data_IF_515808561896
#
_entry.id   IF_515808561896
#
_cell.length_a   1.000
_cell.length_b   1.000
_cell.length_c   1.000
_cell.angle_alpha   90.00
_cell.angle_beta   90.00
_cell.angle_gamma   90.00
#
_symmetry.space_group_name_H-M   'P 1'
#
loop_
_entity.id
_entity.type
_entity.pdbx_description
1 polymer ?
#
# COMPACT_ATOMS: atom_id res chain seq x y z
N UNK A 1 -36.65 -4.17 23.23
CA UNK A 1 -36.03 -4.50 24.41
C UNK A 1 -34.10 -4.83 24.05
N UNK A 2 -34.34 -6.25 23.53
CA UNK A 2 -33.16 -6.98 22.95
C UNK A 2 -32.32 -6.23 22.47
N UNK A 3 -32.65 -5.50 21.06
CA UNK A 3 -32.30 -4.97 20.37
C UNK A 3 -31.42 -3.60 20.84
N UNK A 4 -31.80 -2.74 21.59
CA UNK A 4 -31.48 -1.91 22.44
C UNK A 4 -30.17 -2.15 23.42
N UNK A 5 -30.30 -3.12 24.05
CA UNK A 5 -29.27 -3.78 24.91
C UNK A 5 -28.28 -3.70 24.29
N UNK A 6 -28.10 -4.69 23.12
CA UNK A 6 -26.97 -4.69 22.28
C UNK A 6 -26.42 -3.38 21.66
N UNK A 7 -27.15 -2.63 21.52
CA UNK A 7 -26.64 -1.68 20.91
C UNK A 7 -25.47 -0.60 21.94
N UNK A 8 -25.99 -0.30 22.72
CA UNK A 8 -25.56 0.46 24.07
C UNK A 8 -24.54 -1.23 24.64
N UNK A 9 -24.62 -2.05 24.47
CA UNK A 9 -23.22 -3.16 24.76
C UNK A 9 -22.26 -2.75 24.58
N UNK A 10 -22.49 -2.38 23.04
CA UNK A 10 -21.64 -2.23 21.71
C UNK A 10 -21.17 -0.89 21.70
N UNK A 11 -21.73 0.36 22.39
CA UNK A 11 -21.17 1.98 22.24
C UNK A 11 -20.90 2.11 23.53
N UNK A 12 -21.03 1.06 24.99
CA UNK A 12 -20.33 1.16 25.88
C UNK A 12 -18.86 0.55 25.97
N UNK A 13 -19.05 -0.52 25.57
CA UNK A 13 -17.83 -1.16 25.12
C UNK A 13 -16.56 -0.61 24.08
N UNK A 14 -17.40 0.42 23.15
CA UNK A 14 -16.02 0.94 22.25
C UNK A 14 -15.73 2.59 23.45
N UNK A 15 -17.07 2.73 24.29
CA UNK A 15 -16.52 3.60 25.10
C UNK A 15 -15.50 3.46 26.49
N UNK A 16 -15.37 2.20 26.93
CA UNK A 16 -14.37 1.81 27.78
C UNK A 16 -12.84 1.16 26.53
N UNK A 17 -13.03 0.83 25.15
CA UNK A 17 -11.94 0.48 24.70
C UNK A 17 -11.19 1.47 24.40
N UNK A 18 -11.94 2.69 24.08
CA UNK A 18 -11.08 4.18 23.29
C UNK A 18 -11.36 4.92 24.87
N UNK A 19 -11.76 4.85 25.56
CA UNK A 19 -11.86 5.63 27.31
C UNK A 19 -10.37 5.14 27.88
N UNK A 20 -9.11 5.09 27.24
CA UNK A 20 -8.00 4.81 27.92
C UNK A 20 -7.97 6.14 28.63
N UNK A 21 -7.73 6.55 30.20
CA UNK A 21 -7.12 7.72 31.13
C UNK A 21 -5.94 7.84 29.81
N UNK A 22 -5.22 8.91 29.57
CA UNK A 22 -4.36 9.93 29.40
C UNK A 22 -3.56 9.45 30.42
N UNK A 23 -3.28 8.54 31.14
CA UNK A 23 -2.22 8.52 31.65
C UNK A 23 -1.06 8.97 31.70
N UNK A 24 0.10 9.55 32.34
CA UNK A 24 1.30 9.95 31.78
C UNK A 24 2.03 10.06 30.33
N UNK A 25 1.38 10.62 29.29
CA UNK A 25 2.73 10.70 28.27
C UNK A 25 3.93 11.34 28.89
N UNK A 26 4.79 10.42 29.42
CA UNK A 26 6.19 11.02 30.06
C UNK A 26 6.41 11.92 29.39
N UNK A 27 6.90 12.59 30.69
CA UNK A 27 6.85 14.36 30.29
C UNK A 27 8.06 14.82 29.23
N UNK A 28 8.59 14.20 28.47
CA UNK A 28 9.93 14.36 27.83
C UNK A 28 9.38 13.76 26.32
N UNK A 29 8.27 13.14 26.01
CA UNK A 29 7.38 13.38 24.59
C UNK A 29 6.60 14.85 24.26
N UNK A 30 7.16 15.42 23.62
CA UNK A 30 6.47 16.75 23.17
C UNK A 30 5.24 16.38 21.92
N UNK A 31 3.87 16.74 21.95
CA UNK A 31 3.25 16.26 21.20
C UNK A 31 2.96 17.70 20.74
N UNK A 32 3.73 17.93 19.21
CA UNK A 32 3.12 19.47 18.73
C UNK A 32 2.29 18.83 17.77
N UNK A 33 1.06 20.23 17.56
CA UNK A 33 -0.05 20.49 16.73
C UNK A 33 1.12 20.75 15.32
N UNK A 34 -0.03 20.63 14.66
CA UNK A 34 0.58 21.20 12.53
C UNK A 34 1.16 22.86 12.41
N UNK A 35 0.89 23.38 13.50
CA UNK A 35 1.73 25.18 13.26
C UNK A 35 2.75 24.88 13.86
N UNK A 36 3.32 24.03 15.63
CA UNK A 36 4.22 24.21 15.48
C UNK A 36 5.54 22.70 15.01
N UNK A 37 4.96 21.80 14.06
CA UNK A 37 5.74 21.18 13.56
C UNK A 37 6.13 22.04 12.31
N UNK A 38 5.66 22.56 11.51
CA UNK A 38 5.40 23.58 10.44
C UNK A 38 6.84 24.43 10.47
N UNK A 39 7.43 24.55 11.83
CA UNK A 39 8.26 25.31 12.26
C UNK A 39 9.82 24.84 12.16
N UNK A 40 9.64 23.15 12.81
CA UNK A 40 10.49 22.45 13.07
C UNK A 40 11.03 21.28 12.09
N UNK A 41 9.90 21.31 10.69
CA UNK A 41 9.79 20.32 9.85
C UNK A 41 9.37 21.23 7.92
N UNK A 42 9.46 21.23 7.28
CA UNK A 42 9.09 21.98 6.17
C UNK A 42 7.83 21.13 5.84
N UNK A 43 6.75 21.97 5.23
CA UNK A 43 5.59 21.25 4.61
C UNK A 43 6.10 19.99 3.77
N UNK A 44 6.49 19.86 3.03
CA UNK A 44 7.02 18.85 2.29
C UNK A 44 7.83 18.04 2.75
N UNK A 45 8.45 18.41 3.86
CA UNK A 45 9.05 17.39 4.54
C UNK A 45 8.09 16.58 5.43
N UNK A 46 7.06 16.98 5.86
CA UNK A 46 6.44 16.28 7.05
C UNK A 46 5.11 15.56 5.89
N UNK A 47 4.93 16.19 4.66
CA UNK A 47 4.37 15.27 3.99
C UNK A 47 5.03 14.20 3.57
N UNK A 48 6.31 14.92 3.14
CA UNK A 48 6.95 13.17 2.72
C UNK A 48 7.01 11.95 3.80
N UNK A 49 7.29 11.96 5.06
CA UNK A 49 7.29 11.22 6.32
C UNK A 49 5.81 10.77 6.52
N UNK A 50 4.81 11.64 6.04
CA UNK A 50 3.45 10.78 6.55
C UNK A 50 2.77 10.01 4.96
N UNK A 51 3.38 10.70 3.80
CA UNK A 51 2.87 9.72 2.78
C UNK A 51 3.77 8.59 2.91
N UNK A 52 5.16 8.54 3.41
CA UNK A 52 5.83 7.06 3.26
C UNK A 52 5.03 6.53 4.42
N UNK A 53 4.65 6.65 5.16
CA UNK A 53 4.27 5.87 6.47
C UNK A 53 2.45 5.32 6.58
N UNK A 54 1.30 6.53 5.80
CA UNK A 54 1.01 6.11 5.34
C UNK A 54 0.54 5.07 4.17
N UNK A 55 1.95 4.96 3.05
CA UNK A 55 1.79 4.26 2.02
C UNK A 55 2.35 2.63 2.92
N UNK A 56 3.12 2.97 3.68
CA UNK A 56 3.46 1.65 4.60
C UNK A 56 2.27 0.99 5.21
N UNK A 57 1.30 1.69 6.43
CA UNK A 57 0.33 1.19 6.70
C UNK A 57 -0.83 0.60 5.51
N UNK A 58 -0.98 1.25 5.00
CA UNK A 58 -1.58 0.71 3.30
C UNK A 58 -0.87 -0.04 2.42
N UNK A 59 -0.21 -0.36 2.44
CA UNK A 59 0.81 -1.87 1.84
C UNK A 59 1.38 -2.99 2.98
N UNK A 60 0.74 -2.47 4.08
CA UNK A 60 1.99 -3.53 5.10
C UNK A 60 1.00 -4.81 5.72
N UNK A 61 -0.51 -3.99 6.03
CA UNK A 61 -1.95 -4.42 6.44
C UNK A 61 -2.30 -5.14 5.69
N UNK A 62 -2.36 -6.50 6.08
CA UNK A 62 -2.58 -7.80 5.60
C UNK A 62 -4.15 -8.37 5.90
N UNK A 63 -4.76 -7.53 6.19
CA UNK A 63 -6.12 -7.16 6.59
C UNK A 63 -7.24 -6.36 6.36
N UNK A 64 -6.35 -4.98 6.53
CA UNK A 64 -7.35 -3.98 6.41
C UNK A 64 -7.28 -3.90 4.36
N UNK A 65 -8.35 -3.46 3.94
CA UNK A 65 -8.59 -3.62 2.61
C UNK A 65 -7.95 -2.85 1.52
N UNK A 66 -6.29 -2.97 1.98
CA UNK A 66 -5.83 -1.24 1.60
C UNK A 66 -4.67 -2.35 1.48
N UNK A 67 -3.84 -2.07 0.28
CA UNK A 67 -2.18 -2.22 0.03
C UNK A 67 -2.43 -3.94 -1.10
N UNK A 68 -0.96 -3.42 -1.96
CA UNK A 68 -0.63 -4.85 -2.70
C UNK A 68 -1.13 -6.16 -1.93
N UNK A 69 -1.97 -6.67 -2.42
CA UNK A 69 -1.86 -8.38 -1.60
C UNK A 69 -2.90 -9.32 -2.09
N UNK A 70 -2.18 -10.29 -2.30
CA UNK A 70 -3.45 -11.66 -2.44
C UNK A 70 -4.01 -12.34 -1.66
N UNK A 71 -4.93 -12.40 -0.96
CA UNK A 71 -5.79 -13.01 0.11
C UNK A 71 -6.48 -14.65 -0.42
N UNK A 72 -6.68 -15.30 0.22
CA UNK A 72 -7.51 -16.74 -0.40
C UNK A 72 -8.63 -16.68 1.25
N UNK A 73 -9.58 -16.71 1.31
CA UNK A 73 -10.62 -17.38 1.93
C UNK A 73 -10.51 -18.45 2.01
N UNK A 74 -10.20 -19.64 2.90
CA UNK A 74 -10.16 -21.09 2.27
C UNK A 74 -11.63 -21.34 2.72
N UNK A 75 -12.46 -20.81 3.54
CA UNK A 75 -14.13 -21.25 3.44
C UNK A 75 -14.82 -21.03 2.70
N UNK A 76 -14.75 -19.63 2.44
CA UNK A 76 -15.31 -19.01 1.42
C UNK A 76 -15.01 -19.48 -0.47
N UNK A 77 -13.59 -20.53 -0.59
CA UNK A 77 -13.20 -20.60 -1.60
C UNK A 77 -12.84 -19.45 -2.74
N UNK A 78 -12.57 -17.80 -1.64
CA UNK A 78 -12.71 -16.65 -2.13
C UNK A 78 -11.05 -16.15 -2.53
N UNK A 79 -10.37 -15.82 -3.86
CA UNK A 79 -9.59 -15.00 -3.82
C UNK A 79 -9.75 -13.50 -4.18
N UNK A 80 -9.13 -12.58 -3.23
CA UNK A 80 -8.80 -11.47 -3.72
C UNK A 80 -8.08 -10.95 -3.78
N UNK A 81 -7.64 -10.29 -4.80
CA UNK A 81 -6.44 -9.34 -5.17
C UNK A 81 -6.65 -8.19 -5.22
N UNK A 82 -5.33 -7.57 -4.58
CA UNK A 82 -5.66 -5.92 -4.29
C UNK A 82 -4.42 -5.13 -5.14
N UNK A 83 -4.62 -4.09 -5.73
CA UNK A 83 -3.81 -3.50 -6.02
C UNK A 83 -3.66 -1.84 -5.70
N UNK A 84 -2.77 -0.98 -5.86
CA UNK A 84 -2.92 0.49 -5.33
C UNK A 84 -2.12 1.03 -5.72
N UNK A 85 -2.31 2.35 -6.40
CA UNK A 85 -1.77 3.18 -6.81
C UNK A 85 -1.56 4.53 -6.00
N UNK A 86 -0.46 4.95 -5.68
CA UNK A 86 -0.30 6.58 -4.92
C UNK A 86 -0.12 7.36 -5.60
N UNK A 87 -0.74 8.73 -5.63
CA UNK A 87 -0.29 9.76 -6.13
C UNK A 87 0.33 10.89 -5.07
N UNK A 88 1.03 11.94 -6.17
CA UNK A 88 1.80 12.82 -5.53
C UNK A 88 1.29 13.71 -4.22
N UNK A 89 -0.30 13.95 -3.92
CA UNK A 89 -0.93 14.64 -3.10
C UNK A 89 -0.61 13.86 -1.94
N UNK A 90 -0.43 12.38 -1.84
CA UNK A 90 -0.60 11.39 -0.97
C UNK A 90 -2.18 10.42 -1.04
N UNK A 91 -2.61 11.00 -2.06
CA UNK A 91 -4.06 10.11 -1.95
C UNK A 91 -3.70 8.93 -2.63
N UNK A 92 -4.48 7.64 -2.49
CA UNK A 92 -4.23 6.38 -3.04
C UNK A 92 -5.72 6.06 -4.01
N UNK A 93 -5.65 5.18 -4.84
CA UNK A 93 -6.70 4.36 -5.50
C UNK A 93 -6.14 2.84 -5.77
N UNK A 94 -7.16 2.44 -5.52
CA UNK A 94 -7.16 1.21 -4.67
C UNK A 94 -7.90 0.00 -5.61
N UNK A 95 -7.46 -0.77 -6.43
CA UNK A 95 -8.62 -1.91 -7.40
C UNK A 95 -8.32 -3.32 -6.68
N UNK A 96 -9.91 -3.37 -6.18
CA UNK A 96 -10.32 -4.35 -5.72
C UNK A 96 -10.56 -5.54 -6.81
N UNK A 97 -9.91 -6.82 -7.28
CA UNK A 97 -10.95 -7.88 -8.30
C UNK A 97 -10.90 -8.96 -6.94
N UNK A 98 -12.33 -9.67 -7.13
CA UNK A 98 -12.24 -10.66 -6.02
C UNK A 98 -13.10 -12.00 -6.96
N UNK A 99 -12.64 -13.29 -6.84
CA UNK A 99 -13.27 -14.25 -7.74
C UNK A 99 -13.39 -15.48 -6.49
N UNK A 100 -14.64 -15.77 -6.29
CA UNK A 100 -14.92 -17.19 -5.67
C UNK A 100 -15.03 -18.50 -6.67
N UNK A 101 -14.50 -19.94 -6.32
CA UNK A 101 -14.31 -20.76 -7.11
C UNK A 101 -15.62 -21.22 -6.25
N UNK A 102 -16.78 -21.85 -7.35
CA UNK A 102 -17.42 -22.79 -7.30
C UNK A 102 -17.55 -24.05 -7.58
N UNK A 103 -16.77 -24.41 -8.48
CA UNK A 103 -16.23 -25.55 -9.11
C UNK A 103 -15.14 -26.31 -9.11
N UNK A 104 -13.88 -25.70 -8.14
CA UNK A 104 -12.69 -26.63 -8.19
C UNK A 104 -11.02 -26.24 -8.36
N UNK A 105 -11.50 -24.85 -8.78
CA UNK A 105 -10.48 -24.23 -9.85
C UNK A 105 -10.52 -22.68 -10.02
N UNK A 106 -9.40 -22.02 -8.96
CA UNK A 106 -8.93 -20.57 -8.90
C UNK A 106 -9.04 -19.72 -10.68
N UNK A 107 -9.89 -20.08 -11.59
CA UNK A 107 -10.01 -19.25 -13.11
C UNK A 107 -10.42 -18.06 -12.47
N UNK A 108 -10.31 -16.68 -12.48
CA UNK A 108 -10.69 -15.37 -13.05
C UNK A 108 -11.80 -15.43 -14.28
N UNK A 109 -11.27 -16.22 -15.20
CA UNK A 109 -12.05 -16.31 -16.77
C UNK A 109 -11.77 -17.40 -17.12
N UNK A 110 -12.42 -17.54 -17.73
CA UNK A 110 -12.79 -19.15 -18.03
C UNK A 110 -13.52 -19.47 -19.66
N UNK A 111 -12.58 -19.88 -20.56
CA UNK A 111 -12.65 -19.49 -22.28
C UNK A 111 -12.78 -17.59 -22.62
N UNK A 112 -12.24 -16.97 -22.02
CA UNK A 112 -13.21 -15.56 -22.29
C UNK A 112 -13.87 -15.19 -21.28
N UNK A 113 -14.73 -15.77 -21.03
CA UNK A 113 -15.92 -15.74 -19.68
C UNK A 113 -15.37 -15.31 -18.20
N UNK A 114 -16.30 -14.20 -17.85
CA UNK A 114 -15.62 -14.14 -16.05
C UNK A 114 -16.73 -15.21 -15.76
N UNK A 115 -15.72 -15.78 -14.75
CA UNK A 115 -16.27 -16.70 -14.05
C UNK A 115 -17.63 -16.69 -13.23
N UNK A 116 -18.37 -17.64 -12.35
CA UNK A 116 -19.18 -16.90 -11.79
C UNK A 116 -18.64 -15.87 -10.15
N UNK A 117 -18.79 -15.23 -9.47
CA UNK A 117 -18.82 -14.47 -8.16
C UNK A 117 -17.75 -13.80 -8.43
N UNK A 118 -17.52 -13.01 -9.67
CA UNK A 118 -16.11 -11.86 -9.74
C UNK A 118 -16.80 -11.18 -9.63
N UNK A 119 -16.28 -10.28 -8.76
CA UNK A 119 -16.39 -8.58 -8.31
C UNK A 119 -15.05 -7.40 -8.68
N UNK A 120 -15.23 -6.95 -8.89
CA UNK A 120 -14.43 -5.44 -8.92
C UNK A 120 -14.93 -4.21 -8.39
N UNK A 121 -13.89 -3.65 -7.38
CA UNK A 121 -14.11 -2.52 -6.52
C UNK A 121 -13.12 -1.73 -6.83
N UNK A 122 -13.63 -0.65 -7.15
CA UNK A 122 -12.67 0.89 -7.06
C UNK A 122 -12.46 1.34 -5.59
N UNK A 123 -11.42 1.83 -5.10
CA UNK A 123 -11.40 2.64 -3.52
C UNK A 123 -10.77 3.51 -3.71
N UNK A 124 -10.78 4.89 -3.54
CA UNK A 124 -10.20 6.54 -3.47
C UNK A 124 -10.05 6.73 -1.90
N UNK A 125 -8.75 6.71 -1.83
CA UNK A 125 -8.50 7.30 -0.34
C UNK A 125 -7.94 8.44 -0.14
N UNK A 126 -8.86 9.38 0.44
CA UNK A 126 -8.56 10.42 0.79
C UNK A 126 -8.03 10.92 2.13
N UNK A 127 -6.64 11.30 2.21
CA UNK A 127 -6.10 11.60 3.63
C UNK A 127 -6.32 13.11 4.08
N UNK A 128 -6.69 13.11 5.20
CA UNK A 128 -7.40 14.56 5.66
C UNK A 128 -5.86 15.12 6.60
N UNK A 129 -6.50 16.23 6.21
CA UNK A 129 -4.96 17.70 6.99
C UNK A 129 -4.96 17.09 8.14
N UNK A 130 -5.04 16.48 9.06
CA UNK A 130 -5.12 16.71 10.78
C UNK A 130 -4.01 14.85 10.97
N UNK A 131 -3.02 15.24 10.23
CA UNK A 131 -1.84 13.98 10.30
C UNK A 131 -0.95 15.03 11.54
N UNK A 132 0.03 14.00 12.27
CA UNK A 132 0.17 14.40 13.42
C UNK A 132 1.77 13.48 13.41
N UNK A 133 2.96 13.61 13.99
CA UNK A 133 4.32 13.15 14.09
C UNK A 133 4.68 13.43 15.24
N UNK A 134 4.79 12.49 15.95
CA UNK A 134 5.68 12.31 17.78
C UNK A 134 7.01 12.20 17.51
N UNK A 135 8.00 12.80 18.14
CA UNK A 135 9.38 12.80 17.82
C UNK A 135 9.77 13.38 19.15
N UNK A 136 11.56 12.88 19.21
CA UNK A 136 11.97 13.70 20.46
C UNK A 136 12.54 15.20 19.97
N UNK A 137 13.04 15.90 21.02
CA UNK A 137 13.53 17.02 20.42
C UNK A 137 15.04 16.62 20.01
N UNK A 138 15.40 15.49 20.52
CA UNK A 138 17.03 14.86 19.95
C UNK A 138 16.61 14.57 18.53
N UNK A 139 15.83 13.72 18.10
CA UNK A 139 15.61 13.60 16.87
C UNK A 139 15.57 14.82 15.79
N UNK A 140 15.20 15.78 16.58
CA UNK A 140 14.61 17.38 15.38
C UNK A 140 16.25 17.82 15.41
N UNK A 141 16.99 17.59 15.95
CA UNK A 141 18.21 18.30 16.25
C UNK A 141 19.74 17.25 15.74
N UNK A 142 19.33 16.26 15.91
CA UNK A 142 19.55 15.17 14.51
C UNK A 142 19.31 15.71 13.11
N UNK A 143 18.08 15.65 12.76
CA UNK A 143 17.57 15.57 11.26
C UNK A 143 18.15 17.28 10.94
N UNK A 144 18.26 18.35 11.97
CA UNK A 144 18.70 19.16 11.53
C UNK A 144 20.50 19.67 11.34
N UNK A 145 21.13 18.59 12.28
CA UNK A 145 22.36 18.69 12.07
C UNK A 145 22.95 17.83 10.53
N UNK A 146 22.06 17.04 10.56
CA UNK A 146 22.39 15.97 9.05
C UNK A 146 21.98 16.80 7.74
N UNK A 147 20.72 17.94 8.02
CA UNK A 147 20.45 18.71 6.67
C UNK A 147 21.83 19.76 6.20
N UNK A 148 22.10 20.14 7.72
CA UNK A 148 23.29 21.33 7.70
C UNK A 148 24.62 20.47 7.46
N UNK A 149 25.26 19.51 7.76
CA UNK A 149 25.89 18.81 7.02
C UNK A 149 25.73 18.51 5.43
N UNK A 150 24.65 18.58 5.01
CA UNK A 150 24.33 17.86 3.35
C UNK A 150 24.38 19.27 2.83
N UNK A 151 24.35 20.09 3.21
CA UNK A 151 24.80 21.84 2.36
C UNK A 151 26.04 21.78 2.74
N UNK A 152 26.91 21.74 3.92
CA UNK A 152 27.74 22.12 3.83
C UNK A 152 29.03 21.43 2.76
N UNK A 153 28.90 20.10 2.35
CA UNK A 153 29.11 19.12 1.72
C UNK A 153 28.85 19.57 0.39
N UNK A 154 27.86 20.25 0.03
CA UNK A 154 27.49 20.57 -1.28
C UNK A 154 28.44 21.87 -1.26
N UNK A 155 28.39 22.97 -0.73
CA UNK A 155 29.02 24.27 -0.79
C UNK A 155 30.36 23.81 -0.94
N UNK A 156 31.39 23.01 0.10
CA UNK A 156 32.20 22.67 -0.05
C UNK A 156 32.90 21.81 -1.49
N UNK A 157 31.84 21.02 -2.24
CA UNK A 157 31.96 20.37 -3.27
C UNK A 157 32.11 21.46 -4.11
N UNK A 158 30.96 22.39 -4.33
CA UNK A 158 31.06 23.40 -5.05
C UNK A 158 32.12 24.53 -5.33
N UNK A 159 33.23 24.92 -4.03
CA UNK A 159 34.16 25.62 -3.93
C UNK A 159 35.22 24.92 -4.21
N UNK A 160 35.23 23.85 -4.21
CA UNK A 160 37.03 22.90 -5.00
C UNK A 160 36.72 22.88 -6.16
N UNK A 161 35.65 22.71 -6.81
CA UNK A 161 35.73 22.99 -8.15
C UNK A 161 36.37 23.79 -8.66
N UNK A 162 35.00 25.24 -7.95
CA UNK A 162 35.06 26.61 -8.72
C UNK A 162 36.86 26.87 -8.44
N UNK A 163 37.57 26.71 -7.14
CA UNK A 163 39.14 26.71 -7.07
C UNK A 163 39.55 26.20 -7.77
N UNK A 164 39.58 24.93 -8.32
CA UNK A 164 40.22 24.07 -9.22
C UNK A 164 40.13 24.76 -10.49
N UNK A 165 39.25 25.61 -10.86
CA UNK A 165 38.69 25.92 -12.38
C UNK A 165 39.68 27.35 -12.42
N UNK A 166 39.67 28.06 -10.97
CA UNK A 166 40.63 29.17 -11.06
C UNK A 166 42.46 29.06 -11.34
N UNK A 167 42.61 27.90 -10.30
CA UNK A 167 43.90 27.79 -10.21
C UNK A 167 44.18 27.04 -11.34
N UNK A 168 43.59 26.37 -12.74
CA UNK A 168 43.73 26.14 -13.99
C UNK A 168 43.60 27.04 -15.01
N UNK A 169 43.02 28.17 -15.01
CA UNK A 169 43.25 29.09 -15.43
C UNK A 169 44.37 30.30 -15.13
N UNK A 170 44.97 30.36 -13.95
CA UNK A 170 46.28 30.84 -13.64
C UNK A 170 46.77 30.40 -14.07
N UNK A 171 47.57 28.83 -14.00
CA UNK A 171 48.41 28.10 -14.12
C UNK A 171 48.60 28.01 -15.96
N UNK A 172 47.37 28.19 -16.71
CA UNK A 172 47.02 28.17 -18.23
C UNK A 172 48.01 29.71 -18.66
N UNK A 173 47.27 30.90 -17.80
CA UNK A 173 48.13 32.37 -17.84
C UNK A 173 49.70 32.19 -17.53
N UNK A 174 50.35 31.58 -16.42
CA UNK A 174 51.11 31.81 -15.89
C UNK A 174 52.19 31.17 -17.49
N UNK A 175 52.17 29.74 -17.93
CA UNK A 175 52.68 28.89 -19.24
C UNK A 175 52.14 29.91 -20.59
N UNK A 176 50.99 30.42 -20.49
CA UNK A 176 51.57 31.76 -21.77
C UNK A 176 51.89 32.83 -21.72
N UNK A 177 52.32 33.42 -20.45
CA UNK A 177 53.04 34.22 -20.36
C UNK A 177 54.62 34.07 -20.40
N UNK A 178 54.93 32.54 -20.16
CA UNK A 178 56.69 32.41 -19.99
C UNK A 178 56.85 31.81 -21.92
N UNK A 179 55.60 31.37 -22.34
CA UNK A 179 55.99 31.20 -23.91
C UNK A 179 56.30 32.39 -24.41
N UNK A 180 55.49 33.73 -24.17
CA UNK A 180 55.79 34.43 -24.80
C UNK A 180 57.24 35.41 -24.82
N UNK A 181 57.23 34.72 -23.18
CA UNK A 181 58.90 35.88 -22.85
C UNK A 181 60.24 34.75 -23.65
N UNK A 182 59.81 33.15 -24.02
CA UNK A 182 60.81 32.39 -24.73
C UNK A 182 60.91 32.88 -25.65
N UNK A 183 59.55 33.19 -26.74
CA UNK A 183 59.53 33.81 -27.47
C UNK A 183 60.19 34.81 -28.41
N UNK A 184 60.07 35.72 -27.64
CA UNK A 184 60.54 37.42 -27.11
C UNK A 184 62.20 36.74 -27.33
N UNK A 185 62.81 36.36 -26.37
CA UNK A 185 64.29 35.90 -26.35
C UNK A 185 64.62 35.09 -27.56
N UNK A 186 63.94 34.09 -28.25
CA UNK A 186 64.30 33.56 -29.49
C UNK A 186 64.59 34.88 -30.68
N UNK A 187 63.36 35.89 -30.58
CA UNK A 187 63.71 36.51 -31.55
C UNK A 187 65.20 37.74 -31.54
N UNK A 188 66.18 37.63 -30.33
CA UNK A 188 66.90 38.39 -29.95
C UNK A 188 67.67 38.24 -31.48
N UNK A 189 68.47 38.93 -31.53
CA UNK A 189 69.35 39.18 -33.19
C UNK A 189 70.82 38.15 -32.46
N UNK A 190 71.37 37.27 -33.27
CA UNK A 190 72.51 36.80 -33.02
C UNK A 190 73.02 35.45 -31.92
N UNK A 191 71.67 34.83 -31.73
CA UNK A 191 71.25 33.22 -31.19
C UNK A 191 72.45 32.39 -31.86
N UNK A 192 72.97 31.49 -31.01
CA UNK A 192 73.53 30.61 -31.95
C UNK A 192 73.18 29.29 -31.93
N UNK A 193 72.93 28.55 -32.72
CA UNK A 193 71.99 27.43 -33.21
C UNK A 193 71.96 26.37 -31.82
N UNK A 194 72.62 25.81 -31.04
CA UNK A 194 72.72 25.86 -29.80
C UNK A 194 71.07 26.25 -29.06
N UNK A 195 71.19 27.32 -28.71
CA UNK A 195 70.66 28.47 -28.03
C UNK A 195 69.38 28.57 -28.62
N UNK A 196 69.31 28.38 -29.98
CA UNK A 196 67.63 28.81 -30.74
C UNK A 196 67.49 27.02 -30.51
N UNK A 197 68.25 25.76 -30.94
CA UNK A 197 67.19 24.40 -30.66
C UNK A 197 67.01 24.48 -28.85
N UNK A 198 67.59 25.02 -28.33
CA UNK A 198 66.87 24.96 -26.43
C UNK A 198 65.83 25.61 -26.45
N UNK A 199 65.72 27.08 -26.82
CA UNK A 199 65.00 27.66 -26.54
C UNK A 199 63.14 26.62 -27.48
N UNK A 200 63.60 26.83 -28.61
CA UNK A 200 62.34 25.61 -29.43
C UNK A 200 62.03 24.67 -28.73
N UNK A 201 62.78 24.01 -27.83
CA UNK A 201 62.45 22.61 -27.36
C UNK A 201 61.72 22.82 -25.86
N UNK A 202 61.97 24.07 -25.33
CA UNK A 202 61.28 24.82 -23.96
C UNK A 202 60.27 24.90 -24.67
N UNK A 203 59.85 25.80 -25.58
CA UNK A 203 58.77 26.24 -26.43
C UNK A 203 57.75 24.96 -25.92
N UNK A 204 57.86 23.51 -26.76
CA UNK A 204 57.67 22.47 -27.46
C UNK A 204 56.95 21.86 -26.25
N UNK A 205 58.08 21.72 -25.05
CA UNK A 205 57.39 21.59 -23.83
C UNK A 205 56.22 22.18 -22.64
N UNK A 206 56.41 23.11 -23.22
CA UNK A 206 55.73 24.47 -22.52
C UNK A 206 54.09 24.09 -23.14
N UNK A 207 54.50 23.78 -24.18
CA UNK A 207 52.80 23.76 -25.45
C UNK A 207 52.54 22.49 -24.87
N UNK A 208 53.42 21.41 -24.84
CA UNK A 208 52.79 19.94 -24.32
C UNK A 208 51.86 19.90 -23.07
N UNK A 209 52.40 20.79 -21.76
CA UNK A 209 52.25 21.07 -20.66
C UNK A 209 50.69 22.04 -21.08
N UNK A 210 50.35 22.82 -21.98
CA UNK A 210 49.29 24.10 -22.28
C UNK A 210 48.36 23.03 -22.55
N UNK A 211 48.44 22.44 -23.13
CA UNK A 211 47.49 21.20 -24.22
C UNK A 211 47.21 20.02 -23.43
N UNK A 212 48.22 19.62 -22.34
CA UNK A 212 47.15 19.04 -20.88
C UNK A 212 46.43 19.58 -20.06
N UNK A 213 46.48 20.63 -19.89
CA UNK A 213 46.08 21.65 -19.05
C UNK A 213 44.70 22.15 -19.88
N UNK A 214 44.64 22.21 -21.44
CA UNK A 214 43.47 22.78 -21.76
C UNK A 214 42.31 21.82 -21.80
N UNK A 215 42.72 20.38 -21.96
CA UNK A 215 42.02 19.07 -21.91
C UNK A 215 41.12 18.70 -20.54
N UNK A 216 41.98 19.04 -19.89
CA UNK A 216 41.68 19.12 -18.20
C UNK A 216 40.89 20.09 -18.03
N UNK A 217 41.14 21.21 -18.66
CA UNK A 217 40.04 22.34 -18.24
C UNK A 217 38.59 22.27 -19.20
N UNK A 218 38.52 21.18 -20.47
CA UNK A 218 37.34 20.78 -21.30
C UNK A 218 36.46 19.87 -20.62
N UNK A 219 37.42 18.73 -19.63
CA UNK A 219 37.15 18.09 -18.36
C UNK A 219 36.15 18.61 -17.44
N UNK A 220 36.72 19.38 -17.12
CA UNK A 220 35.78 20.43 -15.59
C UNK A 220 34.42 20.04 -16.31
N UNK A 221 33.50 20.38 -15.22
CA UNK A 221 32.06 21.08 -15.42
C UNK A 221 32.30 22.53 -15.37
N UNK A 222 30.94 23.12 -16.47
CA UNK A 222 31.17 24.27 -16.07
C UNK A 222 30.38 24.91 -14.78
N UNK A 223 30.52 26.05 -14.51
CA UNK A 223 29.68 26.53 -13.50
C UNK A 223 28.55 25.84 -13.14
N UNK A 224 27.44 26.33 -14.05
CA UNK A 224 25.90 25.75 -14.28
C UNK A 224 25.77 24.65 -13.74
N UNK A 225 26.89 23.65 -14.52
CA UNK A 225 27.02 22.27 -14.01
C UNK A 225 26.99 21.94 -12.14
N UNK A 226 28.07 22.56 -12.46
CA UNK A 226 28.81 22.64 -10.78
C UNK A 226 27.75 23.10 -10.10
N UNK A 227 26.81 24.01 -9.87
CA UNK A 227 25.83 24.45 -9.56
C UNK A 227 24.60 23.77 -9.07
N UNK A 228 24.45 22.70 -10.47
CA UNK A 228 23.14 21.82 -10.35
C UNK A 228 23.76 20.54 -9.79
N UNK A 229 24.82 20.68 -9.85
CA UNK A 229 25.56 18.98 -9.28
C UNK A 229 25.82 19.39 -7.37
N UNK A 230 25.94 20.65 -6.94
CA UNK A 230 25.96 21.06 -5.98
C UNK A 230 24.46 21.02 -5.77
N UNK A 231 23.45 21.70 -6.53
CA UNK A 231 21.81 21.64 -5.91
C UNK A 231 21.46 20.25 -5.92
N UNK A 232 21.67 19.08 -6.80
CA UNK A 232 21.33 17.55 -6.46
C UNK A 232 21.96 17.04 -5.42
N UNK A 233 23.01 17.04 -4.75
CA UNK A 233 23.86 16.62 -3.92
C UNK A 233 23.25 17.53 -2.58
N UNK A 234 22.91 18.29 -2.57
CA UNK A 234 22.27 18.76 -1.08
C UNK A 234 20.72 18.22 -1.01
N UNK A 235 19.98 18.56 -1.91
CA UNK A 235 18.77 17.91 -2.34
C UNK A 235 18.56 16.31 -1.90
N UNK A 236 19.74 15.85 -2.32
CA UNK A 236 19.82 14.34 -2.26
C UNK A 236 19.89 14.33 -0.83
N UNK A 237 21.14 14.61 -0.21
CA UNK A 237 21.80 14.43 1.46
C UNK A 237 20.27 14.74 2.46
N UNK A 238 19.76 16.01 1.92
CA UNK A 238 18.61 16.29 2.51
C UNK A 238 17.60 15.24 2.83
N UNK A 239 17.49 14.45 1.15
CA UNK A 239 16.10 13.90 1.25
C UNK A 239 16.42 12.37 2.14
N UNK A 240 18.10 12.17 1.67
CA UNK A 240 18.00 11.22 2.64
C UNK A 240 18.03 10.97 3.98
N UNK A 241 18.69 12.65 4.96
CA UNK A 241 18.06 13.02 6.23
C UNK A 241 17.02 12.80 6.79
N UNK A 242 15.96 13.22 5.70
CA UNK A 242 14.68 12.85 6.22
C UNK A 242 14.11 11.35 6.08
N UNK A 243 14.46 10.46 5.06
CA UNK A 243 14.17 9.40 4.90
C UNK A 243 14.39 8.30 6.10
N UNK A 244 16.12 8.96 6.68
CA UNK A 244 16.46 8.32 7.87
C UNK A 244 16.07 9.11 9.55
N UNK A 245 14.82 10.07 9.18
CA UNK A 245 14.19 10.49 10.01
C UNK A 245 13.68 9.38 11.60
N UNK A 246 14.08 9.79 12.45
CA UNK A 246 13.59 8.90 13.66
C UNK A 246 12.52 9.77 14.28
N UNK A 247 11.02 8.66 14.18
CA UNK A 247 9.76 9.60 15.07
C UNK A 247 9.84 8.56 15.88
N UNK A 248 9.06 8.52 16.88
CA UNK A 248 8.18 8.45 17.94
C UNK A 248 6.78 7.84 17.69
N UNK A 249 6.08 8.23 17.02
CA UNK A 249 4.64 8.14 16.79
C UNK A 249 4.35 8.72 15.60
N UNK A 250 3.04 8.57 14.99
CA UNK A 250 2.21 8.43 13.84
C UNK A 250 0.81 8.93 13.74
N UNK A 251 0.01 9.73 13.55
CA UNK A 251 -1.57 9.53 13.36
C UNK A 251 -1.59 10.70 12.19
N UNK A 252 -2.95 9.50 11.67
CA UNK A 252 -3.57 10.06 10.61
C UNK A 252 -4.73 9.47 10.29
N UNK A 253 -5.87 10.35 9.62
CA UNK A 253 -6.84 9.79 8.82
C UNK A 253 -7.44 10.05 8.07
N UNK A 254 -8.19 9.27 7.36
CA UNK A 254 -8.55 8.83 5.91
C UNK A 254 -10.03 8.99 5.81
N UNK A 255 -10.54 9.33 4.73
CA UNK A 255 -12.11 8.99 4.19
C UNK A 255 -11.51 8.26 2.80
N UNK A 256 -12.37 6.96 2.93
CA UNK A 256 -12.52 6.09 1.68
C UNK A 256 -13.87 6.23 1.06
N UNK A 257 -14.12 6.42 -0.61
CA UNK A 257 -14.56 6.45 -1.32
C UNK A 257 -14.80 4.87 -2.24
N UNK A 258 -15.75 3.95 -2.23
CA UNK A 258 -15.45 2.81 -2.83
C UNK A 258 -16.70 2.90 -3.61
N UNK A 259 -16.34 2.34 -5.11
CA UNK A 259 -17.87 1.89 -5.85
C UNK A 259 -17.35 1.12 -6.79
N UNK A 260 -18.02 -0.41 -6.57
CA UNK A 260 -18.00 -1.61 -7.12
C UNK A 260 -19.15 -2.43 -8.02
N UNK A 261 -18.99 -3.47 -8.85
CA UNK A 261 -20.11 -4.51 -8.88
C UNK A 261 -19.43 -5.75 -8.98
N UNK A 262 -20.36 -6.51 -9.06
CA UNK A 262 -20.41 -7.98 -8.80
C UNK A 262 -21.08 -9.29 -9.52
N UNK A 263 -20.20 -9.81 -10.36
CA UNK A 263 -21.01 -10.82 -11.43
C UNK A 263 -21.27 -12.26 -10.81
N UNK A 264 -22.68 -12.32 -10.53
CA UNK A 264 -22.93 -13.33 -9.75
C UNK A 264 -23.53 -14.57 -11.29
N UNK A 265 -22.97 -15.28 -11.47
CA UNK A 265 -23.04 -16.74 -12.71
C UNK A 265 -23.10 -17.88 -12.15
N UNK A 266 -24.37 -18.32 -12.20
CA UNK A 266 -24.59 -19.71 -11.56
C UNK A 266 -25.58 -20.63 -12.58
N UNK A 267 -25.38 -22.01 -12.21
CA UNK A 267 -26.91 -23.01 -12.62
C UNK A 267 -27.65 -23.05 -11.40
N UNK A 268 -28.82 -22.77 -12.00
CA UNK A 268 -30.02 -22.58 -11.34
C UNK A 268 -30.65 -23.88 -11.24
N UNK A 269 -31.36 -24.55 -10.42
CA UNK A 269 -31.80 -25.91 -10.01
C UNK A 269 -33.71 -25.88 -10.12
N UNK A 270 -34.54 -26.35 -10.74
CA UNK A 270 -35.69 -26.26 -10.47
C UNK A 270 -36.19 -27.66 -10.85
N UNK A 271 -36.44 -28.36 -9.91
CA UNK A 271 -36.47 -29.64 -9.99
C UNK A 271 -38.16 -29.97 -10.52
N UNK A 272 -39.00 -28.89 -10.17
CA UNK A 272 -40.24 -29.09 -10.78
C UNK A 272 -40.35 -29.00 -12.80
N UNK A 273 -38.81 -28.59 -13.06
CA UNK A 273 -39.69 -28.67 -14.57
C UNK A 273 -38.98 -29.89 -15.36
N UNK A 274 -39.21 -29.94 -16.82
CA UNK A 274 -39.08 -31.25 -17.02
C UNK A 274 -37.51 -31.39 -17.00
N UNK A 275 -36.36 -32.40 -17.57
CA UNK A 275 -35.35 -32.56 -16.90
C UNK A 275 -34.55 -31.74 -18.06
N UNK A 276 -34.99 -31.83 -19.50
CA UNK A 276 -33.93 -30.36 -19.99
C UNK A 276 -33.67 -29.14 -19.43
N UNK A 277 -34.81 -28.91 -18.85
CA UNK A 277 -35.35 -27.58 -18.57
C UNK A 277 -34.86 -27.45 -16.93
N UNK A 278 -34.35 -28.08 -16.23
CA UNK A 278 -33.81 -28.37 -14.67
C UNK A 278 -33.32 -27.54 -14.02
N UNK A 279 -32.16 -27.64 -14.93
CA UNK A 279 -30.78 -26.66 -14.86
C UNK A 279 -31.05 -25.55 -15.87
N UNK A 280 -31.11 -23.74 -15.62
CA UNK A 280 -30.96 -23.20 -16.03
C UNK A 280 -30.04 -22.32 -16.19
N UNK A 281 -28.90 -21.72 -16.75
CA UNK A 281 -28.19 -20.25 -15.95
C UNK A 281 -28.51 -19.33 -15.96
N UNK A 282 -28.35 -18.57 -14.71
CA UNK A 282 -28.54 -17.19 -14.18
C UNK A 282 -27.45 -16.15 -14.18
N UNK A 283 -27.89 -14.87 -14.44
CA UNK A 283 -26.48 -14.33 -14.65
C UNK A 283 -26.92 -12.77 -14.09
N UNK A 284 -26.40 -12.38 -13.04
CA UNK A 284 -26.82 -10.88 -12.42
C UNK A 284 -25.53 -9.66 -11.97
N UNK A 285 -25.75 -8.68 -12.44
CA UNK A 285 -24.42 -8.00 -12.07
C UNK A 285 -24.99 -6.93 -11.08
N UNK A 286 -25.06 -6.71 -9.51
CA UNK A 286 -25.34 -6.27 -8.57
C UNK A 286 -24.16 -5.28 -8.79
N UNK A 287 -24.70 -3.70 -7.92
CA UNK A 287 -23.61 -2.59 -7.53
C UNK A 287 -23.48 -2.16 -6.67
N UNK A 288 -22.42 -1.95 -6.32
CA UNK A 288 -22.11 -1.34 -4.42
C UNK A 288 -21.52 -0.27 -4.12
N UNK A 289 -21.57 0.64 -3.73
CA UNK A 289 -21.10 2.10 -2.81
C UNK A 289 -20.70 1.96 -1.72
N UNK A 290 -19.53 2.71 -1.27
CA UNK A 290 -19.09 2.47 0.31
C UNK A 290 -18.66 3.89 0.83
N UNK A 291 -18.37 4.46 1.98
CA UNK A 291 -18.20 5.29 2.54
C UNK A 291 -17.03 5.00 3.48
N UNK A 292 -16.24 5.02 3.86
CA UNK A 292 -15.08 4.24 5.16
C UNK A 292 -14.51 5.66 5.73
N UNK A 293 -14.69 5.64 7.43
CA UNK A 293 -13.69 6.59 7.72
C UNK A 293 -12.45 5.41 8.64
N UNK A 294 -11.34 6.24 8.31
CA UNK A 294 -10.11 5.47 8.76
C UNK A 294 -9.23 6.00 9.83
N UNK A 295 -8.87 5.32 11.04
CA UNK A 295 -8.31 5.92 11.62
C UNK A 295 -6.60 5.14 12.09
N UNK A 296 -5.59 5.69 12.14
CA UNK A 296 -4.27 4.88 12.31
C UNK A 296 -3.53 5.98 13.49
N UNK A 297 -2.79 4.98 14.68
CA UNK A 297 -2.53 5.68 15.44
C UNK A 297 -1.36 4.53 16.06
N UNK A 298 -0.13 4.96 15.91
CA UNK A 298 1.08 4.07 15.67
C UNK A 298 2.15 5.30 16.80
N UNK A 299 2.17 4.27 18.12
CA UNK A 299 3.17 5.19 19.15
C UNK A 299 4.29 3.87 19.83
N UNK A 300 5.55 4.04 19.77
CA UNK A 300 7.08 3.15 20.43
C UNK A 300 6.47 2.73 21.43
N UNK A 301 5.89 3.90 22.35
CA UNK A 301 6.13 4.37 23.83
C UNK A 301 4.69 3.67 24.04
N UNK A 302 3.65 3.86 23.70
CA UNK A 302 2.34 3.75 24.23
C UNK A 302 1.95 2.11 22.93
N UNK A 303 2.57 1.06 23.14
CA UNK A 303 2.39 -0.24 23.01
C UNK A 303 0.55 -0.27 23.75
N UNK A 304 -0.30 0.01 23.23
CA UNK A 304 -0.18 -0.78 21.26
C UNK A 304 -1.04 0.01 20.38
N UNK A 305 -0.80 -0.07 19.26
CA UNK A 305 -0.86 0.51 18.08
C UNK A 305 -2.15 0.38 17.58
N UNK A 306 -3.40 1.34 17.24
CA UNK A 306 -4.62 0.88 16.95
C UNK A 306 -5.17 1.63 15.22
N UNK A 307 -5.66 0.72 14.92
CA UNK A 307 -6.16 0.93 13.27
C UNK A 307 -7.67 0.57 13.90
N UNK A 308 -9.05 1.90 13.07
CA UNK A 308 -10.13 1.76 13.41
C UNK A 308 -10.39 1.88 12.14
N UNK A 309 -11.51 1.08 11.24
CA UNK A 309 -12.44 1.60 10.43
C UNK A 309 -13.76 1.43 11.02
N UNK A 310 -14.79 2.57 10.57
CA UNK A 310 -15.83 2.20 10.24
C UNK A 310 -16.54 3.30 9.25
N UNK A 311 -17.46 2.01 8.53
CA UNK A 311 -17.87 1.59 7.24
C UNK A 311 -19.14 1.80 7.08
N UNK A 312 -19.79 2.40 5.32
CA UNK A 312 -20.88 2.32 5.25
C UNK A 312 -21.17 1.90 3.93
N UNK A 313 -21.93 0.74 3.59
CA UNK A 313 -21.96 0.49 2.28
C UNK A 313 -23.39 0.03 1.44
N UNK A 314 -23.62 0.23 0.54
CA UNK A 314 -25.14 -0.11 0.24
C UNK A 314 -25.17 -0.35 -1.88
N UNK A 315 -26.03 -0.65 -1.98
CA UNK A 315 -26.20 -1.05 -3.00
C UNK A 315 -27.47 -2.05 -3.58
N UNK A 316 -27.34 -2.56 -4.84
CA UNK A 316 -28.40 -3.26 -5.60
C UNK A 316 -27.55 -4.84 -5.89
N UNK A 317 -28.27 -5.77 -5.15
CA UNK A 317 -27.82 -7.35 -5.51
C UNK A 317 -29.09 -8.16 -5.78
N UNK A 318 -28.26 -9.66 -5.63
CA UNK A 318 -29.44 -10.78 -5.77
C UNK A 318 -29.15 -10.86 -4.46
N UNK A 319 -29.97 -12.63 -4.24
CA UNK A 319 -30.04 -13.33 -3.07
C UNK A 319 -29.18 -14.69 -3.93
N UNK A 320 -28.13 -14.47 -4.38
CA UNK A 320 -27.47 -15.94 -4.51
C UNK A 320 -26.84 -16.50 -3.52
N UNK A 321 -26.08 -15.65 -2.20
CA UNK A 321 -25.66 -16.13 -1.19
C UNK A 321 -26.68 -17.05 -0.74
N UNK A 322 -28.33 -16.65 -0.82
CA UNK A 322 -29.29 -17.22 0.22
C UNK A 322 -29.55 -18.68 -0.52
N UNK A 323 -29.23 -19.05 -1.73
CA UNK A 323 -29.53 -20.24 -2.35
C UNK A 323 -28.98 -21.44 -2.00
N UNK A 324 -29.27 -22.57 -1.63
CA UNK A 324 -29.08 -23.79 -1.16
C UNK A 324 -27.84 -24.56 -2.06
N UNK A 325 -26.91 -24.84 -2.28
CA UNK A 325 -25.59 -25.18 -3.29
C UNK A 325 -26.45 -26.74 -3.61
N UNK A 326 -26.82 -27.32 -4.84
CA UNK A 326 -26.46 -29.00 -4.70
C UNK A 326 -25.55 -29.34 -5.37
N UNK A 327 -24.87 -30.98 -5.55
CA UNK A 327 -24.01 -31.24 -6.72
C UNK A 327 -24.69 -31.89 -7.90
N UNK A 328 -24.74 -31.80 -9.00
CA UNK A 328 -25.37 -32.41 -9.96
C UNK A 328 -24.30 -33.31 -10.64
N UNK A 329 -24.70 -34.49 -10.88
CA UNK A 329 -23.65 -35.40 -11.51
C UNK A 329 -24.93 -35.92 -12.98
N UNK A 330 -24.26 -35.32 -14.11
CA UNK A 330 -24.93 -35.81 -15.65
C UNK A 330 -23.78 -36.95 -15.98
N UNK A 331 -24.65 -37.63 -16.47
CA UNK A 331 -23.92 -39.12 -16.90
C UNK A 331 -24.31 -38.90 -18.36
N UNK A 332 -23.43 -39.40 -19.22
CA UNK A 332 -23.85 -39.16 -20.36
C UNK A 332 -23.18 -40.98 -21.29
N UNK A 333 -23.49 -41.66 -21.29
CA UNK A 333 -23.33 -43.14 -22.04
C UNK A 333 -23.29 -42.65 -23.82
N UNK A 334 -21.90 -43.52 -24.06
CA UNK A 334 -21.49 -43.35 -25.49
C UNK A 334 -21.54 -45.04 -25.91
N UNK A 335 -21.72 -44.79 -26.77
CA UNK A 335 -21.31 -46.60 -27.53
C UNK A 335 -22.72 -48.04 -27.03
N UNK A 336 -23.37 -48.04 -28.20
CA UNK A 336 -24.60 -49.07 -28.49
C UNK A 336 -24.56 -50.47 -28.13
N UNK A 337 -23.26 -51.03 -28.29
CA UNK A 337 -23.04 -52.64 -27.30
C UNK A 337 -22.15 -52.55 -26.01
N UNK A 338 -22.63 -53.68 -25.38
CA UNK A 338 -22.74 -53.47 -24.05
C UNK A 338 -21.01 -53.91 -23.78
N UNK A 339 -19.92 -54.32 -24.30
CA UNK A 339 -18.84 -54.44 -24.98
C UNK A 339 -17.81 -53.38 -25.30
N UNK A 340 -18.57 -52.28 -25.26
CA UNK A 340 -18.29 -51.03 -25.38
C UNK A 340 -18.47 -49.30 -25.36
N UNK A 341 -19.36 -49.73 -24.43
CA UNK A 341 -20.14 -48.53 -23.97
C UNK A 341 -19.09 -47.63 -23.00
N UNK A 342 -19.19 -46.30 -23.05
CA UNK A 342 -17.96 -45.42 -21.75
C UNK A 342 -19.04 -44.91 -21.30
N UNK A 343 -19.16 -44.61 -20.04
CA UNK A 343 -19.59 -43.29 -19.48
C UNK A 343 -18.92 -42.43 -18.67
N UNK A 344 -19.15 -41.39 -19.33
CA UNK A 344 -18.74 -39.70 -19.02
C UNK A 344 -19.38 -39.03 -18.19
N UNK A 345 -19.32 -38.77 -16.69
CA UNK A 345 -19.80 -37.92 -15.55
C UNK A 345 -19.25 -36.70 -15.31
N UNK A 346 -20.35 -36.25 -15.92
CA UNK A 346 -20.37 -34.44 -15.85
C UNK A 346 -20.42 -33.91 -14.13
N UNK A 347 -19.75 -33.44 -13.42
CA UNK A 347 -19.98 -33.00 -12.00
C UNK A 347 -19.85 -31.73 -12.08
N UNK A 348 -21.01 -30.77 -11.71
CA UNK A 348 -21.13 -29.36 -11.61
C UNK A 348 -22.10 -28.72 -10.39
N UNK A 349 -21.70 -27.88 -9.77
CA UNK A 349 -22.83 -26.94 -8.92
C UNK A 349 -24.03 -26.59 -9.34
N UNK A 350 -25.04 -26.74 -9.14
CA UNK A 350 -26.31 -26.11 -9.20
C UNK A 350 -26.87 -25.48 -7.60
N UNK A 351 -27.87 -24.29 -7.89
CA UNK A 351 -28.26 -23.61 -6.84
C UNK A 351 -30.05 -23.86 -6.71
N UNK A 352 -30.65 -24.28 -5.78
CA UNK A 352 -31.70 -24.33 -5.74
C UNK A 352 -32.25 -23.15 -4.70
N UNK A 353 -33.62 -22.97 -4.50
CA UNK A 353 -34.46 -22.29 -3.54
C UNK A 353 -35.01 -20.56 -4.54
N UNK A 354 -35.87 -20.20 -3.73
CA UNK A 354 -36.11 -18.80 -4.55
C UNK A 354 -35.51 -17.95 -4.70
N UNK A 355 -35.46 -17.73 -5.96
CA UNK A 355 -34.57 -16.89 -6.32
C UNK A 355 -35.07 -15.11 -6.90
N UNK A 356 -34.09 -14.21 -6.25
CA UNK A 356 -34.71 -12.73 -6.25
C UNK A 356 -33.47 -11.48 -6.84
N UNK A 357 -34.30 -10.98 -7.45
CA UNK A 357 -33.34 -9.90 -8.24
C UNK A 357 -33.32 -8.48 -7.98
N UNK A 358 -32.37 -7.93 -7.65
CA UNK A 358 -32.60 -6.08 -7.53
C UNK A 358 -32.86 -5.85 -5.78
N UNK A 359 -32.49 -6.69 -5.13
CA UNK A 359 -33.06 -6.79 -3.71
C UNK A 359 -31.71 -5.09 -3.17
N UNK A 360 -32.28 -4.27 -2.77
CA UNK A 360 -31.38 -3.15 -2.18
C UNK A 360 -30.80 -3.43 -0.74
N UNK A 361 -29.84 -3.32 -0.48
CA UNK A 361 -29.27 -3.44 0.52
C UNK A 361 -28.36 -2.20 0.94
N UNK A 362 -27.95 -2.31 2.40
CA UNK A 362 -27.13 -1.35 3.10
C UNK A 362 -26.40 -2.71 4.24
N UNK A 363 -25.23 -2.17 4.31
CA UNK A 363 -24.55 -2.47 5.80
C UNK A 363 -23.80 -1.81 6.07
N UNK A 364 -23.78 -1.52 7.98
CA UNK A 364 -22.44 -1.15 8.59
C UNK A 364 -21.68 -1.84 9.19
N UNK A 365 -20.31 -1.72 9.00
CA UNK A 365 -19.31 -2.05 9.57
C UNK A 365 -18.55 -1.83 10.68
N UNK A 366 -17.63 -1.92 11.38
CA UNK A 366 -16.57 -1.16 12.41
C UNK A 366 -15.38 -2.40 12.10
N UNK A 367 -14.34 -2.20 11.64
CA UNK A 367 -12.93 -2.70 11.79
C UNK A 367 -11.77 -2.54 12.99
N UNK A 368 -11.68 -3.06 13.96
CA UNK A 368 -10.61 -2.75 15.24
C UNK A 368 -9.78 -3.46 15.27
N UNK A 369 -8.45 -3.15 15.04
CA UNK A 369 -7.07 -3.67 15.41
C UNK A 369 -6.79 -2.97 16.45
N UNK A 370 -6.07 -4.01 17.78
CA UNK A 370 -5.01 -3.53 18.84
C UNK A 370 -4.09 -4.59 18.53
N UNK A 371 -2.83 -3.76 17.79
CA UNK A 371 -1.72 -4.39 17.84
C UNK A 371 -0.72 -4.34 19.51
N UNK A 372 -0.43 -5.67 19.71
CA UNK A 372 0.00 -6.11 21.12
C UNK A 372 1.25 -6.31 21.27
N UNK A 373 2.01 -6.46 19.58
CA UNK A 373 3.25 -7.26 20.08
C UNK A 373 4.37 -6.29 18.70
N UNK A 374 4.21 -5.10 18.80
CA UNK A 374 5.40 -4.31 17.74
C UNK A 374 4.78 -4.71 16.53
N UNK A 375 3.57 -4.72 16.09
CA UNK A 375 2.90 -4.37 14.94
C UNK A 375 2.92 -6.10 14.68
N UNK A 376 3.35 -6.64 15.07
CA UNK A 376 3.40 -8.46 14.58
C UNK A 376 1.99 -9.40 14.87
N UNK A 377 1.44 -8.59 16.30
CA UNK A 377 0.65 -9.72 16.27
C UNK A 377 -1.01 -8.62 17.22
N UNK A 378 -2.25 -8.89 16.58
CA UNK A 378 -3.15 -8.08 17.17
C UNK A 378 -4.57 -8.74 17.07
N UNK A 379 -5.13 -8.20 17.92
CA UNK A 379 -7.04 -8.50 18.41
C UNK A 379 -7.23 -8.13 17.23
N UNK A 380 -8.85 -8.30 16.75
CA UNK A 380 -8.98 -7.74 15.81
C UNK A 380 -10.57 -8.38 15.99
N UNK A 381 -11.67 -7.24 16.51
CA UNK A 381 -12.86 -7.19 16.36
C UNK A 381 -13.93 -6.39 15.03
N UNK A 382 -14.80 -6.93 14.78
CA UNK A 382 -15.65 -6.60 13.82
C UNK A 382 -16.98 -6.79 13.84
N UNK A 383 -17.68 -6.01 14.13
CA UNK A 383 -19.26 -6.08 14.09
C UNK A 383 -19.51 -5.64 12.86
N UNK A 384 -20.58 -6.25 12.70
CA UNK A 384 -21.55 -6.21 11.44
C UNK A 384 -22.86 -5.78 11.19
N UNK A 385 -23.56 -5.06 10.51
CA UNK A 385 -25.49 -5.05 10.10
C UNK A 385 -25.31 -5.10 9.34
N UNK A 386 -26.03 -5.99 8.83
CA UNK A 386 -26.75 -5.93 7.15
C UNK A 386 -28.10 -6.07 7.26
N UNK A 387 -28.72 -4.82 6.70
CA UNK A 387 -30.19 -4.61 5.88
C UNK A 387 -30.23 -5.13 4.50
N UNK A 388 -31.28 -5.87 4.19
CA UNK A 388 -31.66 -6.14 2.95
C UNK A 388 -33.10 -6.15 2.60
N UNK A 389 -33.52 -6.13 1.82
CA UNK A 389 -35.08 -5.81 1.37
C UNK A 389 -35.40 -7.33 1.31
N UNK A 390 -36.90 -7.26 2.18
CA UNK A 390 -37.73 -8.57 2.25
C UNK A 390 -37.06 -9.48 3.47
N UNK A 391 -36.02 -9.00 3.88
CA UNK A 391 -35.11 -9.60 5.06
C UNK A 391 -35.40 -9.08 6.21
N UNK A 392 -35.34 -9.79 7.18
CA UNK A 392 -34.52 -9.32 8.95
C UNK A 392 -33.17 -8.80 9.01
N UNK A 393 -33.30 -7.80 9.72
CA UNK A 393 -31.54 -6.83 9.66
C UNK A 393 -30.63 -8.77 10.65
N UNK A 394 -29.66 -8.24 9.50
CA UNK A 394 -28.99 -9.50 10.22
C UNK A 394 -27.67 -8.49 11.04
N UNK A 395 -27.32 -9.46 12.63
CA UNK A 395 -26.40 -8.34 12.87
C UNK A 395 -25.00 -9.79 13.41
N UNK A 396 -24.04 -9.49 12.89
CA UNK A 396 -22.58 -10.11 12.93
C UNK A 396 -21.73 -9.48 13.54
N UNK A 397 -20.91 -10.27 14.86
CA UNK A 397 -19.81 -9.57 15.34
C UNK A 397 -18.63 -10.72 15.35
N UNK A 398 -17.46 -10.42 14.50
CA UNK A 398 -16.63 -11.78 15.21
C UNK A 398 -15.54 -11.33 15.86
N UNK A 399 -14.65 -11.67 15.93
CA UNK A 399 -12.96 -11.73 16.97
C UNK A 399 -12.05 -12.30 16.23
N UNK A 400 -11.03 -11.94 16.36
CA UNK A 400 -9.62 -12.43 15.70
C UNK A 400 -8.68 -12.22 16.33
N UNK A 401 -7.48 -12.95 16.09
CA UNK A 401 -6.09 -13.10 16.47
C UNK A 401 -5.32 -13.12 14.85
N UNK A 402 -4.76 -11.80 14.70
CA UNK A 402 -3.80 -11.75 13.59
C UNK A 402 -2.72 -11.81 13.68
N UNK A 403 -1.61 -12.23 13.22
CA UNK A 403 -0.18 -12.76 13.47
C UNK A 403 0.30 -12.35 12.13
N UNK A 404 1.45 -11.61 12.10
CA UNK A 404 2.24 -11.06 10.66
C UNK A 404 3.54 -11.42 10.83
N UNK A 405 3.74 -12.36 10.01
CA UNK A 405 4.99 -13.42 9.57
C UNK A 405 6.20 -12.26 8.71
N UNK A 406 6.97 -11.74 9.56
CA UNK A 406 8.11 -11.25 8.83
C UNK A 406 9.43 -11.62 8.30
N UNK A 407 9.99 -11.00 7.70
CA UNK A 407 11.07 -11.51 7.29
C UNK A 407 12.41 -10.83 7.73
N UNK A 408 13.15 -11.65 8.61
CA UNK A 408 14.26 -11.97 9.06
C UNK A 408 15.08 -10.83 8.46
N UNK A 409 15.46 -10.92 7.47
CA UNK A 409 16.60 -10.30 6.34
C UNK A 409 15.71 -8.54 6.05
N UNK A 410 14.94 -8.43 6.47
CA UNK A 410 14.12 -7.14 5.40
C UNK A 410 13.15 -6.30 5.86
N UNK A 411 12.81 -6.71 7.27
CA UNK A 411 11.65 -6.42 8.15
C UNK A 411 10.60 -5.99 7.31
N UNK A 412 10.07 -6.83 6.32
CA UNK A 412 8.94 -6.99 5.36
C UNK A 412 7.93 -7.85 6.20
N UNK A 413 6.76 -7.82 6.05
CA UNK A 413 5.46 -8.74 6.20
C UNK A 413 5.59 -9.90 4.84
N UNK A 414 5.57 -11.37 5.12
CA UNK A 414 5.97 -12.16 3.79
C UNK A 414 4.02 -13.10 3.88
N UNK A 415 3.41 -13.02 4.79
CA UNK A 415 2.42 -13.54 5.30
C UNK A 415 1.95 -13.19 6.45
N UNK A 416 0.18 -13.07 6.54
CA UNK A 416 -0.45 -12.92 7.59
C UNK A 416 -1.50 -13.90 7.67
N UNK A 417 -1.63 -14.11 9.00
CA UNK A 417 -2.59 -15.39 9.32
C UNK A 417 -3.33 -15.00 10.47
N UNK A 418 -4.26 -14.94 10.30
CA UNK A 418 -5.76 -14.69 11.12
C UNK A 418 -6.50 -15.59 11.35
N UNK A 419 -6.80 -16.76 12.75
CA UNK A 419 -7.41 -17.27 13.42
C UNK A 419 -8.65 -16.26 13.96
N UNK A 420 -9.67 -16.29 13.62
CA UNK A 420 -11.01 -15.91 13.57
C UNK A 420 -12.17 -16.80 13.99
N UNK A 421 -13.36 -15.86 15.16
CA UNK A 421 -14.02 -16.55 15.67
C UNK A 421 -15.64 -15.18 15.32
N UNK A 422 -16.30 -15.95 13.99
CA UNK A 422 -17.27 -15.17 14.15
C UNK A 422 -18.74 -15.54 14.64
N UNK A 423 -19.46 -14.53 15.45
CA UNK A 423 -21.41 -14.66 15.54
C UNK A 423 -21.53 -14.36 14.79
N UNK A 424 -22.71 -15.51 13.52
CA UNK A 424 -23.17 -15.55 12.65
C UNK A 424 -24.88 -15.48 13.06
N UNK A 425 -25.24 -14.05 13.20
CA UNK A 425 -26.52 -13.72 12.69
C UNK A 425 -26.98 -14.02 14.41
N UNK A 426 -27.37 -12.56 15.28
CA UNK A 426 -26.92 -12.49 16.58
C UNK A 426 -28.70 -12.65 16.83
N UNK A 427 -29.09 -11.90 15.90
CA UNK A 427 -30.85 -11.72 15.84
C UNK A 427 -31.86 -12.83 15.77
N UNK A 428 -31.05 -13.95 15.20
CA UNK A 428 -32.05 -15.28 14.40
C UNK A 428 -32.70 -14.98 13.15
N UNK A 429 -32.33 -13.46 12.27
CA UNK A 429 -32.77 -13.17 11.08
C UNK A 429 -33.46 -13.85 10.49
N UNK A 430 -32.79 -14.81 10.03
CA UNK A 430 -33.30 -16.11 8.89
C UNK A 430 -34.20 -17.49 9.84
N UNK A 431 -34.31 -17.26 10.86
CA UNK A 431 -35.10 -18.24 11.88
C UNK A 431 -34.52 -19.73 11.95
N UNK A 432 -33.46 -20.21 11.89
CA UNK A 432 -32.89 -20.68 11.97
C UNK A 432 -33.27 -21.35 13.03
N UNK A 433 -33.74 -22.91 13.06
CA UNK A 433 -33.79 -23.99 14.06
C UNK A 433 -32.15 -24.40 14.44
N UNK A 434 -31.09 -23.89 14.15
CA UNK A 434 -29.72 -24.11 14.86
C UNK A 434 -29.67 -23.25 16.35
N UNK A 435 -29.35 -24.02 17.26
CA UNK A 435 -28.73 -23.35 18.66
C UNK A 435 -27.76 -22.11 17.56
N UNK A 436 -27.99 -21.44 18.76
CA UNK A 436 -26.80 -19.86 18.45
C UNK A 436 -25.21 -20.03 18.20
N UNK A 437 -24.86 -21.45 19.12
CA UNK A 437 -23.73 -21.88 19.33
C UNK A 437 -22.69 -22.66 17.76
N UNK A 438 -23.73 -22.98 16.78
CA UNK A 438 -23.96 -24.54 15.54
C UNK A 438 -23.97 -23.14 14.61
N UNK A 439 -24.20 -21.95 14.93
CA UNK A 439 -24.77 -20.78 14.21
C UNK A 439 -23.05 -20.07 13.86
N UNK A 440 -22.05 -20.15 14.61
CA UNK A 440 -20.77 -19.50 14.39
C UNK A 440 -19.60 -20.18 13.80
N UNK A 441 -19.07 -19.27 13.28
CA UNK A 441 -18.05 -19.86 12.37
C UNK A 441 -16.77 -19.51 13.18
N UNK A 442 -15.76 -20.77 12.90
CA UNK A 442 -14.53 -21.17 12.88
C UNK A 442 -13.44 -20.63 11.78
N UNK A 443 -12.52 -19.69 12.06
CA UNK A 443 -11.75 -20.15 10.31
C UNK A 443 -10.81 -19.18 10.55
N UNK A 444 -9.63 -19.75 9.33
CA UNK A 444 -8.28 -19.29 9.04
C UNK A 444 -8.33 -18.43 7.87
N UNK A 445 -7.72 -16.96 7.99
CA UNK A 445 -7.76 -16.48 6.89
C UNK A 445 -6.17 -16.08 6.96
N UNK A 446 -5.95 -15.77 5.11
CA UNK A 446 -4.35 -16.32 4.81
C UNK A 446 -4.41 -15.10 3.80
N UNK A 447 -3.46 -13.77 3.95
CA UNK A 447 -3.00 -13.12 3.24
C UNK A 447 -1.70 -12.78 2.96
N UNK A 448 -1.09 -12.78 1.91
CA UNK A 448 0.40 -12.69 1.22
C UNK A 448 0.68 -11.20 1.01
N UNK A 449 1.26 -9.98 1.27
CA UNK A 449 1.64 -8.93 0.64
C UNK A 449 2.23 -9.48 -0.70
N UNK A 450 1.99 -8.47 -1.60
CA UNK A 450 2.31 -9.08 -2.80
C UNK A 450 2.96 -7.79 -3.62
N UNK A 451 4.37 -7.42 -4.18
CA UNK A 451 4.31 -6.11 -4.90
C UNK A 451 4.43 -6.66 -5.97
N UNK A 452 3.28 -6.39 -7.12
CA UNK A 452 2.70 -7.09 -8.63
C UNK A 452 3.23 -5.69 -9.33
N UNK A 453 3.78 -4.61 -9.02
CA UNK A 453 4.40 -3.35 -9.88
C UNK A 453 4.66 -2.77 -8.97
N UNK A 454 5.86 -2.27 -9.01
CA UNK A 454 6.67 -0.69 -9.03
C UNK A 454 6.41 -0.07 -9.99
N UNK A 455 5.08 0.36 -10.03
CA UNK A 455 4.95 1.29 -10.99
C UNK A 455 5.71 3.23 -10.59
#
# INVERSE_FOLDING_TARGET
MKTKIVLLFLLGWAGMAFGQKKDKIDSITTQLTIPEIETLLSKDEFKKIVNKEFNSVMNSSGKTTIGNYAAADINDGRLVFNATKNFKNGDMLSVNASGSVTDGFFAIFNQSKINSNVGVNFKYNMRLKSSSILFHEREIKNLSKKKSIATSQANVTKSLYIKDSILLFSKLKLLRSEISDIQERLKAANLDPTAKARYEYQIALKNMQTDSLLLKKESLPSLKEIETLSISKEKNGVANAIDNFNYTGIFFHWISLGAGFQNNNFNYFTPSLSYENQITKKNYVGWKGSIEYNYYEWNQYSKPTHYLLIGFSGGIDDNFSDLSKTEINESYNYGETSSGQRTSTKKFNAYQGTYKTNLSYSKLYIDYYRFILENTMALHIYPQSTFKEESKPQYDAGIGLLYSFKDLKKDKSKLHVELYFNLIDLTNSNDSELAFLKRNEIGLRLSIPVAFLNF
#
